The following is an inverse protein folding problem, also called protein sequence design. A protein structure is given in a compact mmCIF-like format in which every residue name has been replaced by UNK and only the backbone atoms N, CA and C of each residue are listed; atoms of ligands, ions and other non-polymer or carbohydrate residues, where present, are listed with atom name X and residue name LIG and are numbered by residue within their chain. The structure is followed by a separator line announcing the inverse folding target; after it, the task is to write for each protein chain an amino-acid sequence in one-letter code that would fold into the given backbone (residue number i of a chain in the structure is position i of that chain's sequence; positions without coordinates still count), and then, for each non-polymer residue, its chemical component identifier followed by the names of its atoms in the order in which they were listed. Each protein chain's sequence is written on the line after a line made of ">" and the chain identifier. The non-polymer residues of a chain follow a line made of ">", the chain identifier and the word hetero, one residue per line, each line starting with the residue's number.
data_IF_440814134879
#
_entry.id   IF_440814134879
#
_cell.length_a   1.000
_cell.length_b   1.000
_cell.length_c   1.000
_cell.angle_alpha   90.00
_cell.angle_beta   90.00
_cell.angle_gamma   90.00
#
_symmetry.space_group_name_H-M   'P 1'
#
loop_
_entity.id
_entity.type
_entity.pdbx_description
1 polymer ?
#
# COMPACT_ATOMS: atom_id res chain seq x y z
N UNK A 1 -20.76 -4.72 -6.94
CA UNK A 1 -19.15 -5.24 -6.50
C UNK A 1 -19.84 -6.02 -5.05
N UNK A 2 -20.76 -5.44 -4.67
CA UNK A 2 -20.82 -6.47 -3.42
C UNK A 2 -21.93 -7.49 -3.42
N UNK A 3 -22.53 -7.90 -4.37
CA UNK A 3 -23.42 -8.92 -4.51
C UNK A 3 -22.60 -10.50 -4.94
N UNK A 4 -21.50 -10.24 -5.03
CA UNK A 4 -21.06 -11.47 -5.33
C UNK A 4 -20.33 -12.27 -3.76
N UNK A 5 -20.04 -11.25 -2.65
CA UNK A 5 -19.47 -11.66 -1.82
C UNK A 5 -20.27 -12.82 -0.96
N UNK A 6 -21.78 -12.49 -1.00
CA UNK A 6 -22.36 -13.80 -0.05
C UNK A 6 -22.36 -15.19 -0.36
N UNK A 7 -21.73 -15.62 -1.35
CA UNK A 7 -21.51 -16.84 -1.76
C UNK A 7 -20.34 -17.72 -2.00
N UNK A 8 -19.02 -16.85 -1.32
CA UNK A 8 -17.63 -16.86 -1.51
C UNK A 8 -17.10 -16.39 -0.32
N UNK A 9 -16.51 -17.09 0.93
CA UNK A 9 -15.94 -16.43 1.77
C UNK A 9 -14.61 -15.17 1.37
N UNK A 10 -15.14 -14.67 0.85
CA UNK A 10 -14.07 -13.37 0.31
C UNK A 10 -14.32 -12.12 1.19
N UNK A 11 -12.54 -12.11 1.83
CA UNK A 11 -12.34 -11.07 2.84
C UNK A 11 -12.78 -9.73 2.02
N UNK A 12 -13.29 -8.88 1.96
CA UNK A 12 -13.17 -7.68 1.58
C UNK A 12 -12.46 -6.39 2.42
N UNK A 13 -11.42 -5.84 1.46
CA UNK A 13 -10.50 -4.87 1.47
C UNK A 13 -10.68 -3.54 1.20
N UNK A 14 -11.12 -2.68 1.39
CA UNK A 14 -11.39 -1.26 0.82
C UNK A 14 -10.31 -0.33 1.55
N UNK A 15 -9.87 0.20 0.64
CA UNK A 15 -9.20 1.88 0.44
C UNK A 15 -9.94 3.01 0.40
N UNK A 16 -9.74 4.10 0.96
CA UNK A 16 -10.76 5.37 0.61
C UNK A 16 -9.99 6.44 1.22
N UNK A 17 -9.93 7.65 1.14
CA UNK A 17 -9.66 9.22 1.51
C UNK A 17 -10.54 8.79 2.75
N UNK A 18 -11.69 7.94 3.36
CA UNK A 18 -12.64 8.64 4.66
C UNK A 18 -14.05 9.59 4.32
N UNK A 19 -13.29 10.54 3.61
CA UNK A 19 -14.01 12.01 3.48
C UNK A 19 -15.27 11.53 3.18
N UNK A 20 -15.88 10.58 2.33
CA UNK A 20 -17.27 9.98 2.08
C UNK A 20 -17.97 9.19 2.95
N UNK A 21 -17.10 8.46 4.13
CA UNK A 21 -18.00 7.52 4.74
C UNK A 21 -19.27 7.89 5.72
N UNK A 22 -20.12 7.60 5.01
CA UNK A 22 -21.60 7.71 5.74
C UNK A 22 -21.74 6.99 6.16
N UNK A 23 -23.79 6.94 7.25
CA UNK A 23 -24.54 5.86 7.21
C UNK A 23 -24.58 4.91 6.48
N UNK A 24 -24.79 4.88 5.34
CA UNK A 24 -25.04 4.09 4.05
C UNK A 24 -23.89 3.45 3.89
N UNK A 25 -22.56 3.70 3.77
CA UNK A 25 -21.62 3.50 3.24
C UNK A 25 -21.23 2.21 4.73
N UNK A 26 -21.29 2.91 6.13
CA UNK A 26 -21.32 2.11 7.34
C UNK A 26 -22.43 0.59 7.17
N UNK A 27 -23.53 0.91 6.56
CA UNK A 27 -24.58 0.21 6.78
C UNK A 27 -24.18 -0.72 5.60
N UNK A 28 -23.40 -0.35 4.78
CA UNK A 28 -22.85 -1.46 3.49
C UNK A 28 -21.85 -2.49 4.01
N UNK A 29 -21.08 -1.56 4.58
CA UNK A 29 -19.47 -2.29 4.90
C UNK A 29 -20.06 -3.65 6.31
N UNK A 30 -21.26 -3.46 7.13
CA UNK A 30 -21.93 -4.46 8.00
C UNK A 30 -22.49 -5.12 7.02
N UNK A 31 -22.84 -4.97 6.25
CA UNK A 31 -23.96 -5.61 5.78
C UNK A 31 -23.40 -6.88 5.12
N UNK A 32 -22.50 -6.40 4.25
CA UNK A 32 -21.11 -7.65 3.34
C UNK A 32 -20.36 -7.71 4.48
N UNK A 33 -20.00 -7.24 5.32
CA UNK A 33 -18.69 -7.64 6.25
C UNK A 33 -17.27 -7.58 6.15
N UNK A 34 -17.30 -6.52 6.10
CA UNK A 34 -16.09 -5.61 5.27
C UNK A 34 -15.12 -6.31 6.09
N UNK A 35 -13.78 -6.58 6.17
CA UNK A 35 -12.52 -6.99 6.75
C UNK A 35 -11.54 -6.18 7.11
N UNK A 36 -11.42 -5.37 6.28
CA UNK A 36 -10.57 -4.22 6.47
C UNK A 36 -10.63 -2.81 6.00
N UNK A 37 -11.05 -1.91 6.49
CA UNK A 37 -11.13 -0.71 5.78
C UNK A 37 -9.32 0.02 6.10
N UNK A 38 -8.66 0.29 5.22
CA UNK A 38 -7.30 1.22 4.89
C UNK A 38 -8.31 2.72 4.61
N UNK A 39 -7.51 3.94 5.35
CA UNK A 39 -7.90 5.32 5.51
C UNK A 39 -6.55 6.16 5.31
N UNK A 40 -6.64 6.78 4.20
CA UNK A 40 -5.11 7.58 4.25
C UNK A 40 -5.12 8.87 4.83
N UNK A 41 -4.50 8.94 5.65
CA UNK A 41 -4.00 10.03 6.45
C UNK A 41 -2.36 10.80 6.10
N UNK A 42 -2.08 11.79 5.83
CA UNK A 42 -0.98 12.02 5.43
C UNK A 42 -0.35 13.52 6.37
N UNK A 43 -0.66 13.38 7.46
CA UNK A 43 -0.39 13.72 8.36
C UNK A 43 -1.37 14.01 9.52
N UNK A 44 -1.19 15.14 10.69
CA UNK A 44 -2.06 15.08 11.69
C UNK A 44 -2.93 16.32 11.53
N UNK A 45 -3.88 16.62 12.02
CA UNK A 45 -4.88 18.19 11.70
C UNK A 45 -4.64 18.76 10.36
N UNK A 46 -4.13 20.16 10.56
CA UNK A 46 -4.18 20.98 9.89
C UNK A 46 -2.42 20.36 8.32
N UNK A 47 -1.79 19.47 9.22
CA UNK A 47 -0.33 18.71 7.97
C UNK A 47 -1.09 18.14 6.96
N UNK A 48 -2.51 17.18 7.53
CA UNK A 48 -2.75 16.06 6.65
C UNK A 48 -3.99 17.15 5.85
N UNK A 49 -4.38 18.06 6.01
CA UNK A 49 -5.15 19.36 5.01
C UNK A 49 -4.61 19.85 3.95
N UNK A 50 -3.20 20.35 4.86
CA UNK A 50 -1.95 20.89 3.71
C UNK A 50 -1.95 19.78 2.69
N UNK A 51 -1.36 18.67 3.16
CA UNK A 51 -1.07 17.77 1.80
C UNK A 51 -2.01 17.23 1.03
N UNK A 52 -3.23 17.59 1.56
CA UNK A 52 -4.75 16.94 0.95
C UNK A 52 -5.20 18.17 -0.68
N UNK A 53 -4.80 19.32 0.22
CA UNK A 53 -5.40 20.61 -0.91
C UNK A 53 -6.43 20.72 0.29
N UNK A 54 -7.31 20.82 1.02
CA UNK A 54 -8.44 20.98 1.70
C UNK A 54 -8.47 21.34 3.02
N UNK A 55 -9.06 22.39 3.56
CA UNK A 55 -9.28 22.47 4.87
C UNK A 55 -10.18 21.63 5.64
N UNK A 56 -9.99 21.30 7.08
CA UNK A 56 -11.29 20.54 7.79
C UNK A 56 -11.48 19.54 7.46
N UNK A 57 -10.50 18.40 6.43
CA UNK A 57 -10.87 17.05 5.53
C UNK A 57 -10.31 16.11 6.90
N UNK A 58 -9.54 16.39 7.71
CA UNK A 58 -8.85 15.46 8.86
C UNK A 58 -9.91 15.44 9.72
N UNK A 59 -10.09 16.26 10.30
CA UNK A 59 -11.52 16.23 11.53
C UNK A 59 -12.74 15.76 10.73
N UNK A 60 -12.76 15.61 9.65
CA UNK A 60 -14.16 15.48 8.97
C UNK A 60 -13.87 13.65 9.04
N UNK A 61 -12.37 13.26 8.52
CA UNK A 61 -12.52 11.66 8.34
C UNK A 61 -12.34 10.88 9.56
N UNK A 62 -11.98 11.92 10.44
CA UNK A 62 -11.97 11.47 12.39
C UNK A 62 -13.39 10.84 13.07
N UNK A 63 -14.13 11.90 12.73
CA UNK A 63 -15.60 12.15 12.81
C UNK A 63 -16.40 10.93 12.27
N UNK A 64 -16.47 10.38 10.69
CA UNK A 64 -16.57 9.60 10.35
C UNK A 64 -16.21 8.20 11.05
N UNK A 65 -14.91 8.08 11.02
CA UNK A 65 -13.99 6.90 11.59
C UNK A 65 -14.80 6.79 13.10
N UNK A 66 -15.08 7.57 13.80
CA UNK A 66 -15.70 7.60 15.27
C UNK A 66 -17.14 6.59 14.85
N UNK A 67 -18.20 7.38 14.24
CA UNK A 67 -19.44 7.24 13.69
C UNK A 67 -19.13 5.68 13.41
N UNK A 68 -18.06 5.31 12.75
CA UNK A 68 -17.91 3.75 11.91
C UNK A 68 -17.89 2.78 13.24
N UNK A 69 -16.78 3.18 14.28
CA UNK A 69 -16.29 2.46 15.38
C UNK A 69 -17.66 2.14 16.50
N UNK A 70 -18.47 3.52 16.37
CA UNK A 70 -19.73 3.28 17.34
C UNK A 70 -20.97 2.14 16.92
N UNK A 71 -20.83 2.20 15.34
CA UNK A 71 -21.67 1.53 14.85
C UNK A 71 -21.13 -0.19 14.56
N UNK A 72 -19.75 -0.20 14.62
CA UNK A 72 -19.17 -1.63 14.38
C UNK A 72 -17.99 -1.96 14.94
N UNK A 73 -17.95 -1.74 15.94
CA UNK A 73 -16.66 -1.63 17.42
C UNK A 73 -15.76 -2.86 17.01
N UNK A 74 -15.86 -3.76 16.49
CA UNK A 74 -14.76 -4.77 15.61
C UNK A 74 -14.14 -4.56 14.61
N UNK A 75 -14.84 -3.09 13.70
CA UNK A 75 -14.30 -2.65 12.68
C UNK A 75 -12.72 -2.62 12.36
N UNK A 76 -12.20 -3.58 11.88
CA UNK A 76 -10.71 -3.72 11.72
C UNK A 76 -10.07 -2.18 10.45
N UNK A 77 -9.39 -1.23 10.77
CA UNK A 77 -8.87 -0.16 10.71
C UNK A 77 -7.66 0.18 10.36
N UNK A 78 -6.84 0.83 9.36
CA UNK A 78 -5.83 1.09 8.93
C UNK A 78 -5.51 2.03 8.27
N UNK A 79 -4.94 2.94 9.28
CA UNK A 79 -4.49 4.27 8.80
C UNK A 79 -3.28 4.17 7.82
N UNK A 80 -3.02 4.38 6.65
CA UNK A 80 -2.25 4.97 5.88
C UNK A 80 -1.77 6.30 5.31
N UNK A 81 -0.30 6.34 5.65
CA UNK A 81 0.62 7.50 5.71
C UNK A 81 1.52 7.37 4.63
N UNK A 82 1.89 8.32 3.64
CA UNK A 82 3.11 8.34 2.82
C UNK A 82 3.91 9.33 3.82
N UNK A 83 5.06 8.90 4.31
CA UNK A 83 6.41 9.47 4.90
C UNK A 83 6.49 10.83 4.34
N UNK A 84 6.63 11.87 4.39
CA UNK A 84 7.29 13.22 3.95
C UNK A 84 7.87 14.02 5.21
N UNK A 85 8.54 15.02 4.67
CA UNK A 85 9.73 15.47 5.70
C UNK A 85 8.43 16.63 6.89
N UNK A 86 7.46 17.00 5.98
CA UNK A 86 6.47 18.09 6.41
C UNK A 86 5.65 17.22 7.69
N UNK A 87 5.50 15.75 7.69
CA UNK A 87 4.85 14.83 8.15
C UNK A 87 5.57 13.80 9.07
N UNK A 88 6.55 14.16 9.38
CA UNK A 88 7.80 13.20 10.17
C UNK A 88 6.98 13.32 11.51
N UNK A 89 7.04 14.44 12.39
CA UNK A 89 6.61 15.10 13.85
C UNK A 89 5.24 14.59 14.04
N UNK A 90 4.33 14.45 12.49
CA UNK A 90 2.92 14.15 12.83
C UNK A 90 2.73 11.88 13.33
N UNK A 91 3.99 11.21 12.93
CA UNK A 91 3.77 9.57 12.94
C UNK A 91 3.28 10.01 14.30
N UNK A 92 4.06 10.11 15.38
CA UNK A 92 3.66 9.79 16.69
C UNK A 92 2.50 9.90 17.58
N UNK A 93 1.82 11.31 16.68
CA UNK A 93 0.11 11.43 16.62
C UNK A 93 -0.71 10.68 15.99
N UNK A 94 -0.01 10.22 14.98
CA UNK A 94 -0.91 9.12 14.23
C UNK A 94 -1.47 8.13 14.97
N UNK A 95 0.08 7.16 15.39
CA UNK A 95 0.21 5.98 16.25
C UNK A 95 -0.72 5.98 17.65
N UNK A 96 -0.74 7.20 18.30
CA UNK A 96 -1.03 8.10 19.60
C UNK A 96 -3.22 7.77 19.39
N UNK A 97 -3.61 8.34 17.88
CA UNK A 97 -4.49 8.31 17.36
C UNK A 97 -5.21 7.11 17.17
N UNK A 98 -4.61 6.21 16.49
CA UNK A 98 -4.61 5.05 16.18
C UNK A 98 -4.67 4.32 17.44
N UNK A 99 -4.33 4.11 18.33
CA UNK A 99 -4.59 3.72 19.99
C UNK A 99 -5.20 3.99 20.26
N UNK A 100 -6.10 5.37 20.63
CA UNK A 100 -6.87 6.29 21.09
C UNK A 100 -8.28 5.44 20.49
N UNK A 101 -8.13 5.16 19.20
CA UNK A 101 -9.40 5.37 18.37
C UNK A 101 -9.49 3.28 18.20
N UNK A 102 -8.74 2.74 19.09
CA UNK A 102 -8.75 1.20 18.43
C UNK A 102 -8.72 0.60 17.23
N UNK A 103 -7.61 1.26 16.14
CA UNK A 103 -7.52 1.16 14.79
C UNK A 103 -5.73 -0.04 15.08
N UNK A 104 -6.16 -1.04 14.21
CA UNK A 104 -5.09 -2.28 14.34
C UNK A 104 -3.90 -2.04 13.47
N UNK A 105 -3.80 -1.03 12.82
CA UNK A 105 -2.29 -0.80 12.31
C UNK A 105 -2.36 0.60 11.65
N UNK A 106 -1.00 0.94 11.86
CA UNK A 106 -0.22 2.21 11.20
C UNK A 106 0.56 1.94 9.98
N UNK A 107 0.23 1.76 8.62
CA UNK A 107 1.19 1.12 7.49
C UNK A 107 1.60 3.04 7.24
N UNK A 108 2.83 2.60 7.04
CA UNK A 108 3.65 3.65 6.66
C UNK A 108 4.73 3.64 5.11
N UNK A 109 4.11 4.50 4.53
CA UNK A 109 4.27 4.34 2.80
C UNK A 109 6.02 5.37 2.68
N UNK A 110 6.74 4.89 2.19
CA UNK A 110 7.99 5.93 0.80
C UNK A 110 7.11 6.52 -0.03
N UNK A 111 7.47 7.83 0.23
CA UNK A 111 7.27 8.27 -1.40
C UNK A 111 8.17 7.19 -2.66
N UNK A 112 7.28 7.15 -3.74
CA UNK A 112 8.37 6.64 -5.21
C UNK A 112 8.51 7.06 -5.82
N UNK A 113 9.76 7.63 -6.35
CA UNK A 113 10.04 8.12 -6.99
C UNK A 113 10.10 7.79 -8.58
N UNK A 114 9.04 6.94 -8.77
CA UNK A 114 9.07 6.32 -10.34
C UNK A 114 7.68 6.62 -10.62
N UNK A 115 7.54 7.63 -11.76
CA UNK A 115 6.13 8.04 -12.31
C UNK A 115 5.72 6.89 -13.05
N UNK A 116 6.85 5.77 -14.09
CA UNK A 116 6.96 5.44 -15.00
C UNK A 116 5.46 3.85 -14.79
N UNK A 117 5.69 3.80 -13.21
CA UNK A 117 4.68 2.82 -12.85
C UNK A 117 2.82 3.26 -13.54
N UNK A 118 2.69 4.54 -12.92
CA UNK A 118 1.46 4.62 -13.75
C UNK A 118 1.44 5.42 -15.02
N UNK A 119 3.01 5.77 -15.64
CA UNK A 119 2.52 5.89 -17.37
C UNK A 119 2.25 4.21 -17.87
N UNK A 120 2.95 2.98 -17.70
CA UNK A 120 3.06 1.61 -17.60
C UNK A 120 1.80 0.88 -18.03
N UNK A 121 1.20 1.32 -16.54
CA UNK A 121 -0.57 0.84 -16.90
C UNK A 121 -1.62 1.15 -18.15
N UNK A 122 -0.55 2.20 -18.85
CA UNK A 122 -1.49 2.21 -20.35
C UNK A 122 -0.56 1.51 -21.22
N UNK A 123 0.26 1.11 -21.08
CA UNK A 123 1.08 0.52 -22.34
C UNK A 123 0.63 -1.20 -22.33
N UNK A 124 0.70 -1.79 -23.74
CA UNK A 124 0.46 -2.67 -24.15
C UNK A 124 1.94 -3.97 -24.72
N UNK A 125 2.68 -2.99 -23.92
CA UNK A 125 4.05 -3.98 -24.36
C UNK A 125 4.94 -4.12 -22.91
N UNK A 126 5.49 -5.14 -23.19
CA UNK A 126 6.54 -5.31 -22.07
C UNK A 126 7.67 -4.84 -22.65
N UNK A 127 8.39 -3.58 -21.45
CA UNK A 127 9.34 -2.05 -21.80
C UNK A 127 10.56 -2.93 -21.26
N UNK A 128 11.40 -2.26 -21.97
CA UNK A 128 13.14 -2.20 -21.45
C UNK A 128 13.10 -1.48 -20.26
N UNK A 129 12.35 -0.40 -20.04
CA UNK A 129 11.89 0.31 -18.89
C UNK A 129 11.85 -0.31 -17.52
N UNK A 130 11.17 -1.62 -17.57
CA UNK A 130 10.97 -2.16 -16.64
C UNK A 130 12.12 -2.34 -15.80
N UNK A 131 13.17 -2.75 -16.42
CA UNK A 131 14.75 -2.74 -16.14
C UNK A 131 15.54 -2.42 -15.54
N UNK A 132 15.39 -1.00 -15.59
CA UNK A 132 16.21 -0.05 -14.79
C UNK A 132 15.82 0.01 -13.91
N UNK A 133 16.93 0.39 -12.58
CA UNK A 133 16.86 0.94 -11.70
C UNK A 133 16.70 2.13 -11.25
N UNK A 134 16.12 3.20 -10.75
CA UNK A 134 15.65 4.44 -10.22
C UNK A 134 16.38 4.68 -9.27
N UNK A 135 17.37 5.95 -8.93
CA UNK A 135 17.29 6.05 -7.38
C UNK A 135 16.47 5.83 -6.51
N UNK A 136 16.91 5.39 -5.06
CA UNK A 136 15.82 5.43 -4.27
C UNK A 136 16.29 6.63 -2.79
N UNK A 137 15.71 7.46 -3.06
CA UNK A 137 16.05 8.84 -2.54
C UNK A 137 14.56 9.25 -1.39
N UNK A 138 15.10 9.17 -0.16
CA UNK A 138 14.25 9.36 0.48
C UNK A 138 13.37 10.71 0.73
N UNK A 139 12.64 11.40 0.71
CA UNK A 139 12.01 12.77 0.74
C UNK A 139 11.53 12.93 2.46
N UNK A 140 12.70 12.73 3.33
CA UNK A 140 13.05 13.21 4.53
C UNK A 140 14.61 12.72 5.01
N UNK A 141 14.37 13.58 6.24
CA UNK A 141 15.62 13.13 6.41
C UNK A 141 15.78 11.89 7.78
N UNK A 142 16.36 10.76 7.62
CA UNK A 142 16.06 9.59 7.83
C UNK A 142 16.98 9.53 9.29
N UNK A 143 18.09 10.23 10.00
CA UNK A 143 17.88 10.54 10.80
C UNK A 143 16.92 10.65 11.91
N UNK A 144 16.27 12.04 11.45
CA UNK A 144 14.84 12.18 11.79
C UNK A 144 14.10 10.99 12.03
N UNK A 145 13.71 10.67 10.79
CA UNK A 145 12.78 9.46 10.75
C UNK A 145 13.12 8.12 11.61
N UNK A 146 14.67 8.38 11.89
CA UNK A 146 15.12 7.28 13.13
C UNK A 146 14.96 7.18 14.60
N UNK A 147 15.17 8.57 14.72
CA UNK A 147 14.31 9.57 16.18
C UNK A 147 12.84 9.10 16.45
N UNK A 148 11.91 9.26 15.41
CA UNK A 148 10.68 9.53 15.29
C UNK A 148 9.77 7.86 15.86
N UNK A 149 10.60 6.94 14.58
CA UNK A 149 10.43 5.73 14.71
C UNK A 149 10.71 5.08 16.45
N UNK A 150 11.92 5.14 17.17
CA UNK A 150 12.20 4.76 18.47
C UNK A 150 11.17 5.41 18.83
N UNK A 151 10.60 6.83 18.80
CA UNK A 151 9.83 7.64 19.69
C UNK A 151 8.18 6.74 19.60
N UNK A 152 7.69 5.93 18.71
CA UNK A 152 6.84 5.26 18.54
C UNK A 152 7.40 3.97 18.89
N UNK A 153 8.24 2.92 18.77
CA UNK A 153 8.30 1.21 19.49
C UNK A 153 8.22 1.87 20.84
N UNK A 154 8.54 3.17 21.74
CA UNK A 154 8.73 2.84 23.30
C UNK A 154 6.60 3.17 23.45
N UNK A 155 6.30 3.64 23.04
CA UNK A 155 5.06 3.53 23.06
C UNK A 155 4.38 2.53 23.37
N UNK A 156 4.53 0.97 23.20
CA UNK A 156 4.58 -0.44 23.67
C UNK A 156 2.64 -0.72 22.87
N UNK A 157 2.19 0.11 22.37
CA UNK A 157 0.67 0.21 21.69
C UNK A 157 0.02 -1.23 21.41
N UNK A 158 -0.79 -1.44 21.24
CA UNK A 158 -1.59 -2.40 20.36
C UNK A 158 -1.63 -2.54 19.06
N UNK A 159 -1.07 -1.06 18.65
CA UNK A 159 -1.66 -0.90 17.29
C UNK A 159 -0.09 -1.06 16.59
N UNK A 160 -0.25 -2.03 15.64
CA UNK A 160 0.66 -2.96 14.57
C UNK A 160 1.54 -1.73 13.65
N UNK A 161 2.60 -1.26 13.52
CA UNK A 161 3.16 -0.58 12.89
C UNK A 161 3.19 -1.86 11.20
N UNK A 162 3.23 -0.90 10.14
CA UNK A 162 3.75 -1.76 8.69
C UNK A 162 4.12 -0.91 8.10
N UNK A 163 4.87 -1.57 6.62
CA UNK A 163 5.43 -0.84 6.24
C UNK A 163 5.44 -1.16 4.64
N UNK A 164 5.39 -0.37 3.43
CA UNK A 164 5.76 -0.05 2.07
C UNK A 164 7.24 0.23 1.54
N UNK A 165 7.70 -0.52 1.10
CA UNK A 165 8.21 -2.17 1.61
C UNK A 165 8.37 -2.53 2.69
N UNK A 166 7.52 -4.28 2.66
CA UNK A 166 7.36 -5.15 3.86
C UNK A 166 8.52 -4.40 4.79
N UNK A 167 9.00 -4.13 5.20
CA UNK A 167 10.38 -3.94 6.39
C UNK A 167 10.03 -4.49 7.54
N UNK A 168 8.73 -4.32 7.99
CA UNK A 168 8.10 -5.45 9.63
C UNK A 168 8.47 -6.93 9.44
N UNK A 169 8.76 -7.23 7.96
CA UNK A 169 9.13 -9.15 8.28
C UNK A 169 10.54 -9.44 8.23
N UNK A 170 11.24 -8.03 8.65
CA UNK A 170 12.98 -8.07 8.55
C UNK A 170 13.14 -8.12 10.34
N UNK A 171 14.20 -8.85 10.60
CA UNK A 171 14.59 -8.87 11.97
C UNK A 171 14.35 -7.49 12.71
N UNK A 172 15.13 -6.97 11.99
CA UNK A 172 15.55 -5.35 12.22
C UNK A 172 15.17 -4.07 11.55
N UNK A 173 13.46 -3.79 11.64
CA UNK A 173 12.95 -3.23 10.40
C UNK A 173 13.92 -1.30 10.56
N UNK A 174 13.74 -0.85 11.45
CA UNK A 174 14.67 0.35 11.32
C UNK A 174 16.06 0.06 10.93
N UNK A 175 16.65 -0.69 11.34
CA UNK A 175 18.45 -0.56 10.45
C UNK A 175 17.89 -0.71 9.27
N UNK A 176 17.38 -2.30 8.89
CA UNK A 176 16.73 -2.55 7.38
C UNK A 176 16.52 -1.46 6.19
N UNK A 177 15.96 0.00 7.07
CA UNK A 177 15.07 0.86 6.10
C UNK A 177 16.22 1.94 6.19
N UNK A 178 17.16 2.18 7.25
CA UNK A 178 18.26 2.76 7.05
C UNK A 178 19.29 2.22 5.85
N UNK A 179 19.26 0.83 6.02
CA UNK A 179 20.36 0.20 4.80
C UNK A 179 20.07 0.58 3.23
N UNK A 180 18.15 0.51 3.46
CA UNK A 180 17.79 0.30 2.01
C UNK A 180 18.12 2.08 1.39
N UNK A 181 17.97 3.12 2.24
CA UNK A 181 18.33 4.53 1.68
C UNK A 181 19.39 4.26 1.67
N UNK A 182 20.59 3.20 1.93
CA UNK A 182 21.91 4.18 1.86
C UNK A 182 22.44 2.80 0.47
N UNK A 183 21.23 1.96 -0.28
CA UNK A 183 22.06 1.13 -1.50
C UNK A 183 22.57 1.80 -2.43
N UNK A 184 23.35 0.98 -3.02
CA UNK A 184 24.16 1.81 -3.92
C UNK A 184 22.89 2.02 -5.29
N UNK A 185 22.70 3.09 -6.23
CA UNK A 185 21.61 3.06 -7.37
C UNK A 185 21.72 1.92 -8.59
N UNK A 186 22.56 1.19 -8.59
CA UNK A 186 23.35 0.09 -9.06
C UNK A 186 22.91 -1.44 -8.57
N UNK A 187 22.63 -0.87 -7.43
CA UNK A 187 22.55 -2.86 -6.88
C UNK A 187 21.10 -3.22 -7.61
N UNK A 188 21.18 -4.42 -8.03
CA UNK A 188 20.01 -5.05 -8.50
C UNK A 188 19.12 -5.18 -7.23
N UNK A 189 17.90 -5.55 -7.83
CA UNK A 189 16.76 -5.74 -7.01
C UNK A 189 16.27 -7.32 -6.42
N UNK A 190 17.08 -7.66 -7.30
CA UNK A 190 16.79 -9.27 -6.83
C UNK A 190 17.97 -9.54 -5.68
N UNK A 191 18.47 -8.61 -5.59
CA UNK A 191 19.60 -9.22 -4.36
C UNK A 191 19.14 -7.86 -2.82
N UNK A 192 18.21 -7.15 -2.89
CA UNK A 192 17.47 -6.40 -1.85
C UNK A 192 16.23 -6.75 -1.39
N UNK A 193 15.47 -7.75 -2.87
CA UNK A 193 14.60 -8.52 -2.07
C UNK A 193 14.12 -10.17 -2.82
N UNK A 194 13.57 -10.10 -1.16
CA UNK A 194 13.13 -11.60 -1.77
C UNK A 194 12.09 -11.55 -3.18
N UNK A 195 11.82 -13.34 -4.31
CA UNK A 195 11.14 -13.11 -5.21
C UNK A 195 9.94 -12.85 -4.90
N UNK A 196 9.14 -12.34 -5.94
CA UNK A 196 7.81 -11.46 -6.10
C UNK A 196 6.87 -13.04 -6.67
N UNK A 197 5.92 -13.06 -5.29
CA UNK A 197 4.52 -14.05 -5.72
C UNK A 197 3.76 -13.03 -6.20
N UNK A 198 3.58 -11.99 -6.13
CA UNK A 198 1.90 -11.58 -6.47
C UNK A 198 1.86 -12.18 -7.85
N UNK A 199 2.02 -11.92 -9.06
CA UNK A 199 1.37 -12.12 -9.87
C UNK A 199 1.52 -13.83 -10.26
N UNK A 200 1.55 -14.58 -9.04
CA UNK A 200 1.00 -15.98 -9.16
C UNK A 200 0.00 -16.42 -8.85
N UNK A 201 -0.49 -15.11 -7.69
CA UNK A 201 -1.60 -15.44 -6.54
C UNK A 201 -2.73 -14.24 -6.76
N UNK A 202 -2.22 -13.34 -7.39
CA UNK A 202 -3.40 -12.03 -7.57
C UNK A 202 -3.27 -11.57 -9.26
N UNK A 203 -3.87 -10.50 -9.06
CA UNK A 203 -4.06 -9.84 -10.33
C UNK A 203 -5.12 -8.63 -9.64
N UNK A 204 -4.64 -7.17 -10.81
CA UNK A 204 -5.38 -6.29 -10.80
C UNK A 204 -6.28 -5.99 -11.55
N UNK A 205 -7.34 -5.23 -11.57
CA UNK A 205 -8.35 -5.28 -12.27
C UNK A 205 -8.41 -3.18 -11.97
N UNK A 206 -8.46 -2.68 -13.13
CA UNK A 206 -8.66 -0.80 -13.02
C UNK A 206 -10.46 -0.95 -13.43
N UNK A 207 -10.96 0.44 -13.48
CA UNK A 207 -12.35 0.78 -13.27
C UNK A 207 -12.79 0.26 -14.89
N UNK A 208 -12.15 0.59 -15.56
CA UNK A 208 -12.44 0.08 -17.24
C UNK A 208 -12.70 -1.45 -17.39
N UNK A 209 -12.15 -2.48 -16.41
CA UNK A 209 -12.32 -3.95 -16.14
C UNK A 209 -10.91 -4.76 -17.18
N UNK A 210 -9.61 -3.39 -17.54
CA UNK A 210 -8.51 -4.22 -17.70
C UNK A 210 -7.69 -5.02 -16.55
N UNK A 211 -7.34 -5.85 -16.90
CA UNK A 211 -6.31 -7.28 -16.06
C UNK A 211 -4.82 -6.98 -16.08
N UNK A 212 -4.54 -6.66 -15.22
CA UNK A 212 -2.78 -6.70 -15.29
C UNK A 212 -2.16 -7.71 -13.74
N UNK A 213 -1.02 -8.09 -14.68
CA UNK A 213 -0.55 -9.05 -13.67
C UNK A 213 0.12 -8.49 -12.31
N UNK A 214 0.44 -7.05 -12.56
CA UNK A 214 0.70 -6.51 -11.72
C UNK A 214 0.80 -4.64 -12.55
N UNK A 215 1.07 -3.55 -11.97
CA UNK A 215 1.17 -2.18 -12.58
C UNK A 215 1.77 -1.75 -14.04
N UNK A 216 1.48 -3.00 -14.29
CA UNK A 216 2.34 -2.98 -15.67
C UNK A 216 2.15 -2.81 -17.02
N UNK A 217 1.39 -4.33 -17.25
CA UNK A 217 1.16 -4.79 -18.76
C UNK A 217 -0.50 -5.29 -18.41
N UNK A 218 -1.30 -4.54 -19.56
CA UNK A 218 -2.45 -4.97 -20.46
C UNK A 218 -2.66 -6.50 -20.45
N UNK A 219 -3.25 -7.34 -20.07
CA UNK A 219 -3.66 -8.77 -20.57
C UNK A 219 -4.86 -8.60 -21.00
N UNK A 220 -5.99 -7.91 -20.65
CA UNK A 220 -7.35 -8.02 -21.13
C UNK A 220 -8.42 -7.81 -20.62
N UNK A 221 -9.51 -7.77 -20.90
CA UNK A 221 -10.75 -7.17 -20.39
C UNK A 221 -11.52 -8.32 -19.83
N UNK A 222 -12.25 -7.99 -18.49
CA UNK A 222 -13.05 -8.99 -17.76
C UNK A 222 -14.25 -9.00 -18.44
N UNK A 223 -15.16 -7.73 -19.10
CA UNK A 223 -16.32 -7.87 -20.13
C UNK A 223 -16.01 -8.93 -21.19
N UNK A 224 -15.02 -9.56 -21.57
CA UNK A 224 -14.49 -10.18 -22.62
C UNK A 224 -13.82 -11.57 -22.45
N UNK A 225 -13.46 -11.54 -21.23
CA UNK A 225 -12.73 -13.02 -21.27
C UNK A 225 -13.18 -13.24 -19.56
N UNK A 226 -13.07 -14.30 -18.66
CA UNK A 226 -13.29 -14.78 -17.63
C UNK A 226 -11.85 -14.61 -17.11
N UNK A 227 -11.71 -14.26 -15.60
CA UNK A 227 -10.56 -14.34 -14.49
C UNK A 227 -9.63 -15.60 -14.71
N UNK A 228 -10.52 -16.24 -14.90
CA UNK A 228 -9.80 -17.62 -15.34
C UNK A 228 -8.68 -17.82 -16.49
N UNK A 229 -9.32 -17.33 -17.56
CA UNK A 229 -8.75 -17.47 -18.85
C UNK A 229 -7.88 -16.38 -19.04
N UNK A 230 -7.79 -15.14 -18.26
CA UNK A 230 -7.00 -13.32 -18.42
C UNK A 230 -6.08 -14.02 -17.52
N UNK A 231 -5.59 -14.63 -16.09
CA UNK A 231 -5.30 -15.02 -15.45
C UNK A 231 -4.35 -16.49 -15.89
N UNK A 232 -4.40 -17.15 -16.89
CA UNK A 232 -3.67 -18.21 -17.57
C UNK A 232 -3.17 -17.69 -19.25
N UNK A 233 -3.67 -16.74 -19.33
CA UNK A 233 -3.37 -15.89 -21.10
C UNK A 233 -2.13 -15.82 -21.04
N UNK A 234 -1.63 -16.09 -22.72
CA UNK A 234 -0.06 -16.30 -22.85
C UNK A 234 0.93 -15.16 -22.58
N UNK A 235 0.15 -13.86 -22.47
CA UNK A 235 0.89 -12.98 -22.05
C UNK A 235 0.88 -12.45 -20.65
N UNK A 236 -0.11 -13.24 -19.66
CA UNK A 236 0.62 -13.31 -18.14
C UNK A 236 1.11 -14.21 -18.04
N UNK A 237 1.31 -15.85 -18.61
CA UNK A 237 2.06 -16.90 -18.03
C UNK A 237 3.79 -16.19 -19.00
N UNK A 238 3.53 -15.44 -19.95
CA UNK A 238 4.93 -14.86 -20.60
C UNK A 238 5.53 -13.83 -19.44
N UNK A 239 5.00 -12.82 -18.76
CA UNK A 239 5.18 -12.43 -17.66
C UNK A 239 5.68 -12.77 -16.42
N UNK A 240 4.84 -13.89 -16.22
CA UNK A 240 5.28 -14.66 -15.16
C UNK A 240 6.83 -15.69 -15.37
N UNK A 241 6.98 -15.65 -16.73
CA UNK A 241 8.18 -16.41 -17.00
C UNK A 241 9.57 -15.19 -16.72
N UNK A 242 9.18 -13.99 -17.69
CA UNK A 242 10.54 -13.23 -17.41
C UNK A 242 10.22 -12.65 -16.05
N UNK A 243 9.51 -12.56 -15.12
CA UNK A 243 9.83 -12.03 -13.79
C UNK A 243 10.66 -12.97 -13.41
N UNK A 244 10.54 -14.78 -13.48
CA UNK A 244 11.22 -15.59 -12.77
C UNK A 244 12.36 -15.42 -13.24
N UNK A 245 12.73 -15.62 -14.76
CA UNK A 245 14.26 -15.11 -15.66
C UNK A 245 14.51 -14.05 -14.74
N UNK A 246 14.44 -13.20 -14.30
CA UNK A 246 15.14 -11.79 -13.56
C UNK A 246 15.50 -11.49 -12.14
N UNK A 247 14.95 -12.79 -11.50
CA UNK A 247 15.68 -13.26 -10.52
C UNK A 247 14.18 -12.99 -9.57
N UNK A 248 12.72 -12.82 -10.07
CA UNK A 248 11.56 -12.80 -9.82
C UNK A 248 11.47 -11.10 -9.02
N UNK A 249 12.00 -10.28 -9.83
CA UNK A 249 12.30 -8.96 -9.50
C UNK A 249 12.50 -7.91 -10.90
N UNK A 250 11.92 -6.88 -10.88
CA UNK A 250 12.68 -6.36 -12.07
C UNK A 250 12.80 -4.77 -11.74
N UNK A 251 13.75 -4.30 -12.10
CA UNK A 251 14.22 -2.70 -11.50
C UNK A 251 13.45 -1.96 -11.44
N UNK A 252 12.00 -2.10 -11.83
CA UNK A 252 10.76 -0.94 -11.66
C UNK A 252 10.03 -1.50 -10.41
N UNK A 253 10.43 -2.88 -9.62
CA UNK A 253 9.56 -3.15 -8.47
C UNK A 253 10.43 -2.31 -7.16
N UNK A 254 11.66 -1.56 -7.44
CA UNK A 254 12.41 -1.13 -6.16
C UNK A 254 11.74 -0.41 -4.76
N UNK A 255 10.55 0.07 -5.01
CA UNK A 255 9.51 0.75 -3.92
C UNK A 255 8.08 0.05 -3.66
N UNK A 256 8.10 -1.12 -4.41
CA UNK A 256 7.35 -2.02 -4.63
C UNK A 256 6.50 -2.79 -2.72
N UNK A 257 5.01 -1.63 -2.97
CA UNK A 257 4.50 -2.16 -1.75
C UNK A 257 4.42 -3.52 -0.99
N UNK A 258 4.74 -4.89 -2.52
CA UNK A 258 3.98 -6.49 -2.19
C UNK A 258 5.71 -6.80 -1.82
N UNK A 259 6.33 -6.32 -1.82
CA UNK A 259 8.14 -6.81 -1.67
C UNK A 259 8.57 -6.97 -0.37
N UNK A 260 9.24 -7.88 -0.04
CA UNK A 260 9.65 -7.90 1.55
C UNK A 260 10.97 -7.87 1.34
N UNK A 261 12.16 -7.23 1.89
CA UNK A 261 13.51 -7.01 1.52
C UNK A 261 13.58 -8.03 2.60
N UNK A 262 15.09 -8.88 1.94
CA UNK A 262 16.33 -9.93 2.42
C UNK A 262 16.75 -8.58 3.65
N UNK A 263 17.50 -9.73 4.51
CA UNK A 263 17.81 -9.71 5.36
C UNK A 263 19.11 -9.33 5.46
#
# INVERSE_FOLDING_TARGET
>A
MAHTSKKILNKVHVVSNGVLINDEIIKAFIKYKLLLLSVSLDGYGETHDKNRGKDGIFDKIISNLENLKAKKKNQMVDIKTIVLENNLNDLPKLYKLCEKMGFEFLSISFLRNNNWKQNSVLQESFIAEFTQNYPIQPYFDIEHFKEVYKEIEAMKSKTKLRFSPKFEYTKNPLETIEKFFKLPEDMPINEIYKPCTYPYNNMMINPEGFVYPCLSQKIGNVKEKSLKELFNAPHYCCFRKNLKASGGTFGACQMCCELTPKE
#
